data_IF_456973706058
#
_entry.id   IF_456973706058
#
_cell.length_a   1.000
_cell.length_b   1.000
_cell.length_c   1.000
_cell.angle_alpha   90.00
_cell.angle_beta   90.00
_cell.angle_gamma   90.00
#
_symmetry.space_group_name_H-M   'P 1'
#
loop_
_entity.id
_entity.type
_entity.pdbx_description
1 polymer ?
#
# COMPACT_ATOMS: atom_id res chain seq x y z
N UNK A 1 -7.33 -12.54 -7.71
CA UNK A 1 -6.40 -11.43 -7.70
C UNK A 1 -6.22 -11.56 -6.02
N UNK A 2 -5.08 -10.82 -5.16
CA UNK A 2 -5.22 -10.26 -3.95
C UNK A 2 -4.61 -8.89 -4.40
N UNK A 3 -5.27 -8.38 -3.24
CA UNK A 3 -5.26 -6.79 -2.96
C UNK A 3 -5.11 -6.44 -1.35
N UNK A 4 -4.19 -6.28 -1.28
CA UNK A 4 -3.92 -5.56 0.12
C UNK A 4 -3.23 -4.34 0.26
N UNK A 5 -4.59 -3.08 1.42
CA UNK A 5 -4.28 -1.55 1.51
C UNK A 5 -3.24 -1.28 2.89
N UNK A 6 -2.68 -0.62 2.94
CA UNK A 6 -1.35 -0.22 3.22
C UNK A 6 -1.87 1.46 3.83
N UNK A 7 -1.31 1.94 4.63
CA UNK A 7 -1.35 3.09 5.60
C UNK A 7 -0.28 3.81 6.70
N UNK A 8 0.19 4.93 6.02
CA UNK A 8 1.40 4.99 6.75
C UNK A 8 1.25 6.42 7.06
N UNK A 9 1.21 7.05 8.48
CA UNK A 9 0.83 8.78 9.11
C UNK A 9 2.41 8.67 9.66
N UNK A 10 2.93 9.81 8.52
CA UNK A 10 4.46 10.16 9.37
C UNK A 10 4.50 10.65 11.12
N UNK A 11 5.45 10.78 11.62
CA UNK A 11 5.89 10.85 13.14
C UNK A 11 4.54 10.30 14.23
N UNK A 12 3.69 9.43 13.49
CA UNK A 12 2.43 9.27 14.15
C UNK A 12 2.47 7.38 14.49
N UNK A 13 2.68 6.97 12.71
CA UNK A 13 2.58 5.44 13.06
C UNK A 13 4.60 5.07 12.94
N UNK A 14 5.19 4.14 13.99
CA UNK A 14 5.91 3.64 13.95
C UNK A 14 6.45 2.77 12.49
N UNK A 15 5.59 2.44 12.28
CA UNK A 15 5.30 1.03 10.73
C UNK A 15 4.31 1.69 9.82
N UNK A 16 4.05 1.15 8.49
CA UNK A 16 2.75 0.75 7.64
C UNK A 16 1.84 0.01 8.54
N UNK A 17 1.03 0.72 8.72
CA UNK A 17 -0.44 -0.81 9.08
C UNK A 17 -1.05 -1.01 7.85
N UNK A 18 -1.53 -2.66 8.22
CA UNK A 18 -2.50 -3.07 7.24
C UNK A 18 -3.93 -2.31 8.05
N UNK A 19 -4.50 -2.16 6.27
CA UNK A 19 -5.93 -1.44 6.45
C UNK A 19 -7.38 -2.49 6.06
N UNK A 20 -6.62 -2.96 4.74
CA UNK A 20 -7.91 -3.84 4.29
C UNK A 20 -6.88 -4.90 3.65
N UNK A 21 -6.87 -6.47 3.26
CA UNK A 21 -6.41 -7.83 2.72
C UNK A 21 -7.91 -8.32 2.10
N UNK A 22 -7.65 -8.88 0.93
CA UNK A 22 -8.38 -9.38 0.45
C UNK A 22 -8.16 -10.78 -1.01
N UNK A 23 -8.61 -11.71 -0.73
CA UNK A 23 -8.51 -12.02 -2.28
C UNK A 23 -9.95 -12.36 -3.53
N UNK A 24 -9.76 -12.67 -4.71
CA UNK A 24 -11.19 -13.11 -5.60
C UNK A 24 -11.89 -11.94 -5.54
N UNK A 25 -13.02 -11.63 -5.71
CA UNK A 25 -13.50 -10.76 -5.26
C UNK A 25 -13.91 -9.47 -4.72
N UNK A 26 -13.42 -10.24 -3.78
CA UNK A 26 -13.24 -8.79 -2.35
C UNK A 26 -11.96 -8.31 -2.72
N UNK A 27 -11.16 -8.62 -3.08
CA UNK A 27 -9.34 -8.11 -3.35
C UNK A 27 -9.91 -7.51 -4.66
N UNK A 28 -10.95 -7.90 -5.75
CA UNK A 28 -10.91 -6.75 -6.94
C UNK A 28 -11.91 -5.38 -6.12
N UNK A 29 -12.41 -5.61 -5.36
CA UNK A 29 -13.36 -4.56 -5.03
C UNK A 29 -12.52 -3.81 -4.29
N UNK A 30 -11.23 -3.68 -3.71
CA UNK A 30 -10.52 -3.49 -2.79
C UNK A 30 -9.99 -2.43 -4.42
N UNK A 31 -9.35 -3.13 -4.91
CA UNK A 31 -8.76 -2.67 -6.15
C UNK A 31 -9.53 -1.15 -6.84
N UNK A 32 -10.79 -1.32 -7.20
CA UNK A 32 -11.67 -0.27 -7.54
C UNK A 32 -12.12 0.32 -6.60
N UNK A 33 -12.20 0.40 -5.01
CA UNK A 33 -12.13 1.35 -4.20
C UNK A 33 -10.83 2.28 -4.33
N UNK A 34 -10.12 1.68 -4.48
CA UNK A 34 -8.74 2.64 -4.54
C UNK A 34 -8.51 3.37 -5.75
N UNK A 35 -8.98 2.93 -7.41
CA UNK A 35 -8.45 3.57 -7.86
C UNK A 35 -9.56 4.58 -8.12
N UNK A 36 -10.80 4.69 -7.71
CA UNK A 36 -12.13 5.47 -7.09
C UNK A 36 -11.62 6.56 -6.28
N UNK A 37 -11.22 6.56 -5.60
CA UNK A 37 -10.28 7.14 -4.27
C UNK A 37 -9.02 8.10 -4.80
N UNK A 38 -8.76 7.65 -6.35
CA UNK A 38 -6.85 8.25 -6.70
C UNK A 38 -5.90 7.41 -5.63
N UNK A 39 -6.76 6.48 -4.99
CA UNK A 39 -5.04 6.06 -4.22
C UNK A 39 -4.12 5.06 -5.01
N UNK A 40 -3.07 5.52 -4.91
CA UNK A 40 -2.37 4.80 -6.06
C UNK A 40 -2.00 3.56 -5.87
N UNK A 41 -1.89 2.46 -6.67
CA UNK A 41 -1.71 0.82 -6.94
C UNK A 41 -0.14 0.24 -7.37
N UNK A 42 0.45 -0.79 -6.35
CA UNK A 42 1.71 -1.26 -6.76
C UNK A 42 1.49 -2.29 -7.43
N UNK A 43 1.52 -3.03 -8.31
CA UNK A 43 1.62 -4.79 -8.57
C UNK A 43 2.78 -5.24 -8.25
N UNK A 44 2.70 -6.38 -7.50
CA UNK A 44 3.74 -6.99 -6.50
C UNK A 44 3.32 -8.12 -5.84
N UNK A 45 2.96 -9.51 -6.63
CA UNK A 45 2.15 -10.58 -6.07
C UNK A 45 2.95 -10.97 -4.99
N UNK A 46 3.99 -11.59 -4.92
CA UNK A 46 4.69 -11.77 -4.03
C UNK A 46 4.88 -11.16 -2.75
N UNK A 47 4.75 -9.72 -2.52
CA UNK A 47 4.64 -8.74 -1.65
C UNK A 47 3.04 -8.58 -0.93
N UNK A 48 2.39 -8.97 -2.05
CA UNK A 48 0.63 -8.49 -1.23
C UNK A 48 0.44 -10.26 -1.02
N UNK A 49 1.14 -11.26 -1.37
CA UNK A 49 0.49 -12.32 -0.68
C UNK A 49 1.12 -12.41 0.91
N UNK A 50 2.42 -11.74 0.73
CA UNK A 50 3.10 -11.80 2.51
C UNK A 50 2.24 -11.18 2.97
N UNK A 51 2.08 -10.10 3.07
CA UNK A 51 1.24 -8.89 3.35
C UNK A 51 -0.14 -9.27 3.53
N UNK A 52 -0.72 -10.23 3.12
CA UNK A 52 -2.07 -10.41 3.30
C UNK A 52 -2.38 -11.73 4.36
N UNK A 53 -1.27 -12.38 4.65
CA UNK A 53 -1.40 -13.50 5.85
C UNK A 53 -1.32 -12.63 7.15
N UNK A 54 -1.19 -11.12 7.40
CA UNK A 54 -1.05 -10.51 8.40
C UNK A 54 -2.61 -9.90 8.64
N UNK A 55 -2.73 -10.01 10.09
CA UNK A 55 -3.43 -9.54 10.65
C UNK A 55 -4.29 -8.17 10.12
N UNK A 56 -5.36 -7.76 9.68
CA UNK A 56 -5.88 -6.25 9.81
C UNK A 56 -5.83 -5.42 10.65
N UNK A 57 -5.32 -4.14 10.73
CA UNK A 57 -5.07 -3.22 11.87
C UNK A 57 -3.56 -3.90 12.35
N UNK A 58 -2.55 -4.85 12.00
CA UNK A 58 -1.18 -4.66 12.48
C UNK A 58 -0.68 -3.61 11.73
N UNK A 59 0.42 -3.43 12.07
CA UNK A 59 1.82 -2.96 11.56
C UNK A 59 2.15 -4.14 10.72
N UNK A 60 3.27 -3.81 9.70
CA UNK A 60 4.24 -4.71 9.07
C UNK A 60 5.03 -5.24 10.11
N UNK A 61 5.67 -6.39 9.82
CA UNK A 61 6.88 -7.09 10.67
C UNK A 61 8.41 -6.03 9.83
N UNK A 62 9.74 -6.15 10.73
CA UNK A 62 10.82 -5.36 10.41
C UNK A 62 11.19 -6.02 8.79
N UNK A 63 11.31 -7.62 8.75
CA UNK A 63 11.58 -7.95 7.40
C UNK A 63 10.90 -7.70 6.29
N UNK A 64 9.96 -6.90 6.59
CA UNK A 64 8.95 -6.39 5.28
C UNK A 64 9.32 -4.65 4.96
N UNK A 65 10.20 -4.18 6.04
CA UNK A 65 10.25 -2.84 5.92
C UNK A 65 11.01 -2.25 4.59
N UNK A 66 12.06 -3.11 4.33
CA UNK A 66 12.52 -2.10 3.26
C UNK A 66 12.14 -2.49 2.32
N UNK A 67 11.24 -3.33 1.78
CA UNK A 67 10.43 -3.87 0.82
C UNK A 67 8.91 -2.85 0.68
N UNK A 68 8.03 -2.55 1.48
CA UNK A 68 7.47 -1.56 1.91
C UNK A 68 7.97 0.08 2.00
N UNK A 69 8.84 0.25 2.38
CA UNK A 69 9.29 1.62 2.46
C UNK A 69 9.60 1.74 0.88
N UNK A 70 10.41 0.95 -0.27
CA UNK A 70 10.62 1.38 -1.59
C UNK A 70 9.29 1.63 -2.00
N UNK A 71 7.99 1.13 -2.13
CA UNK A 71 7.09 1.47 -2.61
C UNK A 71 7.19 2.57 -2.19
N UNK A 72 6.56 3.19 -0.83
CA UNK A 72 6.15 5.07 -0.52
C UNK A 72 6.93 5.87 -0.93
N UNK A 73 8.06 5.17 -1.36
CA UNK A 73 9.17 6.35 -1.58
C UNK A 73 9.28 6.73 -2.96
N UNK A 74 9.08 5.45 -4.10
CA UNK A 74 8.78 5.36 -5.34
C UNK A 74 7.12 6.04 -5.95
N UNK A 75 6.25 6.05 -5.08
CA UNK A 75 4.77 6.90 -4.88
C UNK A 75 5.17 8.63 -4.93
N UNK A 76 6.24 8.47 -3.72
CA UNK A 76 6.25 9.97 -3.25
C UNK A 76 7.15 10.61 -4.26
N UNK A 77 8.28 10.15 -4.64
CA UNK A 77 8.56 10.67 -6.34
C UNK A 77 8.01 11.19 -7.20
N UNK A 78 6.81 9.85 -7.47
CA UNK A 78 6.23 10.09 -8.40
C UNK A 78 4.90 11.39 -8.30
N UNK A 79 4.30 11.35 -6.94
CA UNK A 79 3.63 12.92 -6.70
C UNK A 79 4.86 14.17 -6.10
N UNK A 80 5.76 13.98 -5.88
CA UNK A 80 6.71 14.91 -6.09
C UNK A 80 6.65 15.99 -7.35
N UNK A 81 7.13 14.91 -8.29
CA UNK A 81 7.11 15.21 -10.00
C UNK A 81 5.80 15.54 -10.51
N UNK A 82 4.48 15.38 -9.96
CA UNK A 82 3.50 15.48 -10.61
C UNK A 82 2.94 17.29 -9.96
N UNK A 83 3.45 17.59 -8.86
CA UNK A 83 3.20 18.83 -8.77
C UNK A 83 4.31 19.59 -9.17
N UNK A 84 5.29 19.64 -9.65
CA UNK A 84 6.31 20.46 -10.28
C UNK A 84 6.26 20.77 -12.08
N UNK A 85 5.43 19.59 -12.68
CA UNK A 85 4.79 19.65 -13.88
C UNK A 85 3.33 20.45 -14.00
N UNK A 86 3.05 20.96 -12.74
CA UNK A 86 1.43 21.69 -12.68
C UNK A 86 1.99 23.11 -11.99
N UNK A 87 3.34 23.69 -12.12
CA UNK A 87 3.91 25.03 -11.92
C UNK A 87 4.63 25.73 -13.45
#
# INVERSE_FOLDING_TARGET
MISVALKFIPKKDNAPVITAAASGFLGDVIRNIAEKNSVPTVKNPILAESLSELPIGSEIPENLYRAVGAIFSMIMDSDSRKREKLQ
#
